data_IF_984024242765
#
_entry.id   IF_984024242765
#
_cell.length_a   1.000
_cell.length_b   1.000
_cell.length_c   1.000
_cell.angle_alpha   90.00
_cell.angle_beta   90.00
_cell.angle_gamma   90.00
#
_symmetry.space_group_name_H-M   'P 1'
#
loop_
_entity.id
_entity.type
_entity.pdbx_description
1 polymer ?
#
# COMPACT_ATOMS: atom_id res chain seq x y z
N UNK A 1 -3.43 4.36 4.71
CA UNK A 1 -2.99 2.89 4.78
C UNK A 1 -2.73 2.71 6.42
N UNK A 2 -3.34 1.22 6.54
CA UNK A 2 -3.08 0.17 7.61
C UNK A 2 -2.39 -0.73 8.22
N UNK A 3 -1.36 -0.69 8.79
CA UNK A 3 -0.58 -1.81 9.20
C UNK A 3 -0.90 -2.82 10.46
N UNK A 4 -0.90 -3.65 10.67
CA UNK A 4 -1.00 -5.35 11.44
C UNK A 4 0.01 -5.74 11.80
N UNK A 5 0.77 -5.69 12.84
CA UNK A 5 2.04 -7.33 12.97
C UNK A 5 1.21 -7.63 13.80
N UNK A 6 0.82 -9.35 13.97
CA UNK A 6 0.15 -10.31 14.32
C UNK A 6 1.63 -11.53 14.83
N UNK A 7 0.46 -12.01 15.91
CA UNK A 7 1.16 -13.63 15.90
C UNK A 7 0.44 -14.38 14.74
N UNK A 8 1.00 -15.76 14.70
CA UNK A 8 0.24 -16.44 13.88
C UNK A 8 -0.98 -17.38 14.87
N UNK A 9 -1.68 -17.60 13.92
CA UNK A 9 -3.29 -18.59 14.52
C UNK A 9 -4.53 -17.60 14.83
N UNK A 10 -4.68 -17.44 16.19
CA UNK A 10 -5.34 -16.69 16.36
C UNK A 10 -5.62 -15.45 16.43
N UNK A 11 -4.95 -14.50 16.07
CA UNK A 11 -4.73 -13.00 15.67
C UNK A 11 -4.45 -12.89 14.15
N UNK A 12 -4.27 -14.06 13.06
CA UNK A 12 -4.75 -13.67 12.20
C UNK A 12 -5.93 -14.14 11.89
N UNK A 13 -6.59 -14.83 11.92
CA UNK A 13 -7.71 -15.93 11.71
C UNK A 13 -9.07 -14.76 12.43
N UNK A 14 -8.95 -13.73 13.24
CA UNK A 14 -9.62 -12.62 13.99
C UNK A 14 -9.43 -11.58 13.22
N UNK A 15 -8.48 -11.13 13.01
CA UNK A 15 -7.73 -9.95 11.84
C UNK A 15 -8.47 -10.24 10.78
N UNK A 16 -8.18 -11.39 9.52
CA UNK A 16 -8.80 -11.40 8.26
C UNK A 16 -10.66 -11.15 8.76
N UNK A 17 -11.12 -11.86 10.04
CA UNK A 17 -12.60 -11.92 10.04
C UNK A 17 -13.07 -10.61 10.32
N UNK A 18 -11.99 -9.86 11.11
CA UNK A 18 -12.40 -8.24 11.43
C UNK A 18 -12.37 -7.53 9.62
N UNK A 19 -11.05 -8.22 8.83
CA UNK A 19 -11.07 -7.45 7.57
C UNK A 19 -12.77 -7.59 6.97
N UNK A 20 -13.00 -8.85 7.00
CA UNK A 20 -13.88 -9.27 5.87
C UNK A 20 -15.60 -9.27 6.20
N UNK A 21 -15.80 -9.16 7.17
CA UNK A 21 -16.94 -9.13 7.88
C UNK A 21 -17.59 -7.65 8.60
N UNK A 22 -16.37 -6.81 9.12
CA UNK A 22 -16.64 -5.56 9.77
C UNK A 22 -16.19 -4.24 9.08
N UNK A 23 -14.74 -4.19 8.96
CA UNK A 23 -13.95 -3.12 8.12
C UNK A 23 -14.80 -3.11 7.02
N UNK A 24 -13.82 -4.08 5.94
CA UNK A 24 -14.49 -3.48 4.69
C UNK A 24 -16.00 -3.27 4.19
N UNK A 25 -16.84 -4.07 4.76
CA UNK A 25 -18.41 -3.29 4.65
C UNK A 25 -18.62 -2.34 5.36
N UNK A 26 -18.37 -2.00 6.43
CA UNK A 26 -18.15 -0.29 6.34
C UNK A 26 -17.91 0.51 6.00
N UNK A 27 -16.65 0.58 5.19
CA UNK A 27 -15.73 1.64 4.37
C UNK A 27 -16.71 1.44 3.05
N UNK A 28 -17.51 -0.18 2.68
CA UNK A 28 -18.57 0.29 1.88
C UNK A 28 -19.65 1.83 1.76
N UNK A 29 -19.88 1.19 2.96
CA UNK A 29 -21.24 2.04 3.20
C UNK A 29 -20.66 3.86 3.77
N UNK A 30 -19.61 3.90 3.90
CA UNK A 30 -18.93 4.88 3.89
C UNK A 30 -18.49 5.36 2.60
N UNK A 31 -19.02 4.90 1.29
CA UNK A 31 -18.45 5.59 0.09
C UNK A 31 -16.54 5.00 -0.14
N UNK A 32 -15.93 4.88 0.40
CA UNK A 32 -14.46 4.55 0.27
C UNK A 32 -13.64 2.63 -0.12
N UNK A 33 -13.66 2.79 -1.03
CA UNK A 33 -12.89 1.51 -1.90
C UNK A 33 -12.44 2.13 -3.53
N UNK A 34 -12.29 0.81 -3.97
CA UNK A 34 -11.78 -0.52 -3.78
C UNK A 34 -10.79 -0.62 -2.60
N UNK A 35 -11.26 -0.96 -1.92
CA UNK A 35 -9.99 -1.44 -0.41
C UNK A 35 -9.05 -2.67 -0.40
N UNK A 36 -7.91 -2.20 -0.39
CA UNK A 36 -6.55 -3.55 -0.84
C UNK A 36 -6.40 -3.75 0.85
N UNK A 37 -6.88 -5.47 0.86
CA UNK A 37 -5.93 -6.05 2.06
C UNK A 37 -5.08 -7.15 1.47
N UNK A 38 -3.77 -7.05 2.38
CA UNK A 38 -3.24 -7.70 2.07
C UNK A 38 -1.83 -8.52 3.12
N UNK A 39 -1.62 -9.62 2.94
CA UNK A 39 -0.74 -10.20 3.60
C UNK A 39 1.24 -10.11 3.33
N UNK A 40 1.70 -9.85 4.02
CA UNK A 40 3.45 -9.71 3.88
C UNK A 40 3.97 -11.14 3.82
N UNK A 41 4.43 -11.93 2.69
CA UNK A 41 4.97 -13.13 2.27
C UNK A 41 6.43 -12.76 2.40
N UNK A 42 7.28 -11.93 2.01
CA UNK A 42 8.24 -11.15 2.50
C UNK A 42 8.52 -10.43 3.04
N UNK A 43 9.81 -9.96 4.19
CA UNK A 43 9.90 -9.10 4.43
C UNK A 43 9.91 -9.24 6.09
N UNK A 44 10.32 -8.14 6.99
CA UNK A 44 10.27 -8.36 7.72
C UNK A 44 9.40 -8.40 9.09
N UNK A 45 8.80 -9.42 10.24
CA UNK A 45 8.31 -9.36 11.00
C UNK A 45 6.66 -10.28 10.00
N UNK A 46 7.18 -11.12 10.13
CA UNK A 46 5.70 -11.91 9.65
C UNK A 46 4.87 -12.81 10.61
N UNK A 47 3.84 -12.51 10.81
CA UNK A 47 2.86 -12.08 9.57
C UNK A 47 2.70 -10.91 9.88
N UNK A 48 2.47 -10.05 8.77
CA UNK A 48 1.36 -8.53 9.03
C UNK A 48 0.66 -8.39 7.93
N UNK A 49 -0.37 -7.67 8.32
CA UNK A 49 -1.62 -7.68 7.14
C UNK A 49 -1.07 -5.50 6.65
N UNK A 50 -1.74 -5.51 5.69
CA UNK A 50 -1.40 -4.04 5.03
C UNK A 50 -2.75 -4.07 4.53
N UNK A 51 -3.47 -2.86 5.06
CA UNK A 51 -4.76 -2.11 4.34
C UNK A 51 -4.68 -0.87 4.25
N UNK A 52 -5.24 -1.08 2.78
CA UNK A 52 -4.86 0.10 1.89
C UNK A 52 -6.48 0.97 1.73
N UNK A 53 -6.68 1.82 2.48
CA UNK A 53 -8.18 2.27 2.01
C UNK A 53 -7.95 3.96 0.90
N UNK A 54 -8.29 3.98 0.07
CA UNK A 54 -8.67 5.24 -0.68
C UNK A 54 -9.63 6.48 -0.01
N UNK A 55 -9.83 7.15 -0.27
CA UNK A 55 -10.95 8.78 0.08
C UNK A 55 -10.17 9.44 -1.01
N UNK A 56 -10.93 10.10 -1.40
CA UNK A 56 -10.72 11.84 -1.82
C UNK A 56 -11.03 13.14 -0.99
N UNK A 57 -11.22 12.17 0.52
CA UNK A 57 -11.50 13.25 1.61
C UNK A 57 -10.26 12.68 2.52
N UNK A 58 -9.33 13.40 2.59
CA UNK A 58 -8.34 13.35 3.76
C UNK A 58 -8.89 13.35 4.96
N UNK A 59 -9.63 14.01 5.73
CA UNK A 59 -10.39 14.53 6.74
C UNK A 59 -11.11 12.99 7.17
N UNK A 60 -11.77 12.35 6.18
CA UNK A 60 -12.39 11.47 6.61
C UNK A 60 -11.20 10.03 6.75
N UNK A 61 -10.25 10.30 6.24
CA UNK A 61 -9.20 8.91 6.32
C UNK A 61 -8.84 9.55 7.96
N UNK A 62 -8.78 10.34 8.41
CA UNK A 62 -8.52 11.09 9.79
C UNK A 62 -9.31 10.40 10.71
N UNK A 63 -10.57 10.75 10.61
CA UNK A 63 -11.63 11.13 11.56
C UNK A 63 -12.59 9.53 11.12
N UNK A 64 -11.54 8.44 10.21
CA UNK A 64 -11.98 7.49 10.00
C UNK A 64 -12.70 6.48 11.20
N UNK A 65 -12.43 5.91 12.73
CA UNK A 65 -12.40 5.44 13.68
C UNK A 65 -13.60 5.95 14.31
N UNK A 66 -13.49 7.33 14.65
CA UNK A 66 -14.74 8.23 15.10
C UNK A 66 -15.86 7.90 14.46
N UNK A 67 -16.05 7.87 12.80
CA UNK A 67 -16.86 7.17 11.74
C UNK A 67 -17.67 5.76 11.66
N UNK A 68 -16.74 5.02 11.79
CA UNK A 68 -17.24 3.75 11.99
C UNK A 68 -17.26 3.83 14.09
N UNK A 69 -16.85 4.16 14.51
CA UNK A 69 -17.66 3.77 16.26
C UNK A 69 -18.70 4.42 16.41
N UNK A 70 -19.53 5.22 15.36
CA UNK A 70 -21.03 5.59 15.06
C UNK A 70 -21.83 4.40 14.41
N UNK A 71 -20.98 3.80 13.48
CA UNK A 71 -21.86 2.60 12.84
C UNK A 71 -22.17 1.88 13.41
N UNK A 72 -23.63 1.62 13.95
CA UNK A 72 -24.09 0.10 15.09
C UNK A 72 -23.21 -1.33 14.65
N UNK A 73 -23.61 -1.36 13.00
CA UNK A 73 -23.52 -2.80 12.45
C UNK A 73 -22.25 -2.64 12.50
N UNK A 74 -21.02 -1.75 12.16
CA UNK A 74 -19.92 -1.93 12.37
C UNK A 74 -19.44 -2.51 13.73
N UNK A 75 -20.00 -1.62 14.90
CA UNK A 75 -19.54 -2.17 16.07
C UNK A 75 -19.95 -3.55 16.86
N UNK A 76 -21.11 -3.87 16.11
CA UNK A 76 -21.54 -5.11 16.50
C UNK A 76 -20.59 -6.62 15.83
N UNK A 77 -20.17 -6.05 14.15
CA UNK A 77 -19.65 -6.80 13.57
C UNK A 77 -17.95 -7.32 13.95
N UNK A 78 -17.34 -6.12 14.63
CA UNK A 78 -16.25 -5.75 14.76
C UNK A 78 -15.48 -6.38 16.48
N UNK A 79 -16.73 -6.47 17.23
CA UNK A 79 -16.90 -6.75 18.69
C UNK A 79 -15.93 -7.52 19.31
N UNK A 80 -15.48 -8.64 18.72
CA UNK A 80 -14.33 -10.08 18.78
C UNK A 80 -12.82 -8.85 19.01
N UNK A 81 -13.00 -8.18 18.07
CA UNK A 81 -11.58 -7.73 17.37
C UNK A 81 -11.44 -6.28 18.02
N UNK A 82 -12.28 -5.26 18.47
CA UNK A 82 -12.29 -4.06 18.87
C UNK A 82 -12.04 -4.24 20.19
N UNK A 83 -12.72 -5.30 21.38
CA UNK A 83 -13.18 -5.65 22.84
C UNK A 83 -12.05 -6.80 22.77
N UNK A 84 -10.80 -7.26 22.16
CA UNK A 84 -10.11 -8.17 22.20
C UNK A 84 -9.45 -7.74 23.84
N UNK A 85 -9.32 -9.00 24.68
CA UNK A 85 -8.63 -9.10 25.97
C UNK A 85 -7.23 -8.62 25.85
N UNK A 86 -6.78 -7.76 27.09
CA UNK A 86 -4.64 -7.96 26.86
C UNK A 86 -4.33 -9.38 26.83
N UNK A 87 -5.10 -10.42 27.72
CA UNK A 87 -4.52 -11.17 27.83
C UNK A 87 -4.66 -11.85 26.41
N UNK A 88 -5.30 -11.73 25.42
CA UNK A 88 -5.36 -12.45 24.19
C UNK A 88 -5.68 -11.33 22.66
N UNK A 89 -4.76 -10.37 22.75
CA UNK A 89 -4.94 -9.37 21.88
C UNK A 89 -5.29 -9.41 20.09
N UNK A 90 -5.79 -8.54 19.63
CA UNK A 90 -6.31 -8.62 18.40
C UNK A 90 -5.11 -8.58 17.38
N UNK A 91 -3.98 -7.87 17.76
CA UNK A 91 -2.58 -7.85 16.90
C UNK A 91 -1.53 -7.51 18.02
N UNK A 92 -0.46 -7.35 17.49
CA UNK A 92 0.64 -7.23 18.36
C UNK A 92 0.88 -5.64 18.39
N UNK A 93 0.98 -5.15 17.36
CA UNK A 93 0.87 -3.67 16.96
C UNK A 93 0.08 -3.27 16.20
N UNK A 94 -0.42 -1.92 15.75
CA UNK A 94 -1.14 -1.23 14.83
C UNK A 94 -0.03 -0.29 14.28
N UNK A 95 -0.17 0.47 13.08
CA UNK A 95 0.36 1.58 12.77
C UNK A 95 -0.42 2.02 11.92
N UNK A 96 -0.55 3.31 11.50
CA UNK A 96 -1.75 3.94 10.25
C UNK A 96 -0.03 5.33 9.74
N UNK A 97 -0.89 5.58 8.58
CA UNK A 97 0.08 6.00 7.43
C UNK A 97 -1.02 6.98 6.59
N UNK A 98 -0.69 8.37 6.40
CA UNK A 98 -2.16 9.18 5.77
C UNK A 98 -0.85 9.30 4.47
N UNK A 99 -1.92 8.83 3.04
CA UNK A 99 -0.69 8.93 1.89
C UNK A 99 -1.74 10.23 0.76
N UNK A 100 -0.33 11.15 0.01
CA UNK A 100 -1.05 11.64 -0.47
C UNK A 100 -0.91 10.97 -1.91
N UNK A 101 -1.93 10.71 -2.92
CA UNK A 101 -1.78 10.63 -4.13
C UNK A 101 -0.89 11.46 -4.88
N UNK A 102 0.22 10.91 -6.10
CA UNK A 102 0.89 11.67 -7.14
C UNK A 102 0.11 11.97 -8.01
N UNK A 103 0.39 13.99 -8.72
CA UNK A 103 -0.82 13.96 -9.49
C UNK A 103 -0.78 13.09 -10.89
N UNK A 104 0.72 12.52 -11.06
CA UNK A 104 0.70 11.81 -12.46
C UNK A 104 -0.25 10.33 -12.18
N UNK A 105 -0.60 9.84 -10.60
CA UNK A 105 -1.80 9.01 -10.57
C UNK A 105 -2.46 8.67 -9.33
N UNK A 106 -3.57 10.00 -9.89
CA UNK A 106 -4.46 10.71 -8.77
C UNK A 106 -5.86 9.28 -8.06
N UNK A 107 -5.44 7.96 -8.17
CA UNK A 107 -6.69 7.43 -8.15
C UNK A 107 -6.09 5.33 -8.33
N UNK A 108 -6.33 5.37 -7.21
CA UNK A 108 -5.93 4.06 -6.96
C UNK A 108 -6.74 2.96 -8.58
N UNK A 109 -5.52 2.35 -8.87
CA UNK A 109 -6.00 1.37 -9.52
C UNK A 109 -6.11 -0.13 -9.60
N UNK A 110 -7.01 -0.96 -9.30
CA UNK A 110 -7.19 -1.89 -8.76
C UNK A 110 -6.79 -3.17 -10.31
N UNK A 111 -6.14 -4.16 -10.53
CA UNK A 111 -6.19 -5.47 -10.95
C UNK A 111 -7.73 -5.35 -11.83
N UNK A 112 -7.58 -6.09 -13.31
CA UNK A 112 -8.55 -5.98 -14.09
C UNK A 112 -9.43 -7.89 -12.89
N UNK A 113 -10.73 -7.41 -13.35
CA UNK A 113 -10.97 -8.97 -12.63
C UNK A 113 -11.43 -9.95 -13.78
N UNK A 114 -11.02 -11.14 -14.01
CA UNK A 114 -11.08 -12.26 -14.51
C UNK A 114 -12.21 -13.26 -14.60
N UNK A 115 -13.47 -13.06 -15.21
CA UNK A 115 -14.54 -13.96 -14.71
C UNK A 115 -15.20 -13.58 -13.55
N UNK A 116 -15.56 -12.46 -13.21
CA UNK A 116 -15.67 -11.53 -11.81
C UNK A 116 -14.47 -11.71 -10.56
N UNK A 117 -13.77 -12.58 -10.36
CA UNK A 117 -13.30 -12.52 -9.92
C UNK A 117 -11.48 -11.83 -9.65
N UNK A 118 -10.92 -11.36 -8.86
CA UNK A 118 -9.41 -10.98 -9.10
C UNK A 118 -8.53 -11.89 -9.13
N UNK A 119 -7.46 -12.08 -10.22
CA UNK A 119 -6.35 -12.80 -10.46
C UNK A 119 -5.73 -13.27 -9.06
N UNK A 120 -4.90 -14.64 -9.24
CA UNK A 120 -4.16 -14.76 -8.61
C UNK A 120 -2.83 -13.99 -8.47
N UNK A 121 -2.23 -13.10 -7.81
CA UNK A 121 -1.12 -11.97 -8.24
C UNK A 121 -0.16 -11.71 -6.93
N UNK A 122 0.73 -11.16 -7.53
CA UNK A 122 1.52 -10.62 -6.52
C UNK A 122 1.27 -8.96 -6.16
N UNK A 123 1.80 -8.75 -5.19
CA UNK A 123 2.29 -6.96 -4.99
C UNK A 123 3.37 -6.65 -4.77
N UNK A 124 4.20 -5.60 -4.93
CA UNK A 124 5.23 -5.64 -4.53
C UNK A 124 5.02 -3.93 -4.00
N UNK A 125 5.23 -3.36 -2.60
CA UNK A 125 5.01 -2.42 -1.58
C UNK A 125 6.73 -1.63 -1.65
N UNK A 126 6.57 -0.65 -2.41
CA UNK A 126 8.13 -0.03 -1.91
C UNK A 126 8.08 1.27 -1.39
N UNK A 127 8.89 1.86 -0.46
CA UNK A 127 8.86 3.03 0.27
C UNK A 127 10.22 3.34 -0.43
N UNK A 128 10.74 4.60 -0.67
CA UNK A 128 11.54 5.24 -0.93
C UNK A 128 11.80 6.33 0.44
N UNK A 129 12.68 6.38 1.05
CA UNK A 129 12.96 7.53 2.16
C UNK A 129 14.29 8.14 1.60
N UNK A 130 14.06 9.34 1.71
CA UNK A 130 15.31 10.80 1.64
C UNK A 130 15.62 11.17 3.27
N UNK A 131 17.22 11.33 2.24
CA UNK A 131 17.66 12.05 3.71
C UNK A 131 17.14 13.92 3.74
N UNK A 132 16.73 14.63 3.08
CA UNK A 132 16.15 15.39 3.28
C UNK A 132 14.86 15.63 2.25
N UNK A 133 14.20 16.89 2.67
CA UNK A 133 12.93 17.32 2.04
C UNK A 133 13.04 17.66 0.37
N UNK A 134 14.21 18.25 0.61
CA UNK A 134 14.67 18.64 -0.65
C UNK A 134 14.73 17.53 -1.92
N UNK A 135 15.92 16.62 -1.50
CA UNK A 135 15.99 15.38 -2.42
C UNK A 135 14.10 14.43 -2.20
N UNK A 136 13.91 14.74 -1.29
CA UNK A 136 12.24 14.32 -1.21
C UNK A 136 11.93 15.04 -2.53
N UNK A 137 11.30 16.12 -2.40
CA UNK A 137 10.72 16.96 -3.59
C UNK A 137 11.30 16.92 -4.94
N UNK A 138 12.63 16.09 -5.18
CA UNK A 138 12.84 15.59 -6.03
C UNK A 138 12.83 14.52 -6.91
N UNK A 139 13.15 13.69 -5.92
CA UNK A 139 11.84 12.19 -6.51
C UNK A 139 11.01 12.10 -7.16
N UNK A 140 9.57 12.93 -5.94
CA UNK A 140 8.27 12.93 -6.50
C UNK A 140 8.67 13.19 -7.82
N UNK A 141 9.57 14.71 -7.95
CA UNK A 141 9.08 15.28 -9.26
C UNK A 141 9.77 14.32 -10.62
N UNK A 142 10.44 13.48 -10.16
CA UNK A 142 11.51 12.43 -11.58
C UNK A 142 9.95 11.03 -11.27
N UNK A 143 9.13 11.04 -10.21
CA UNK A 143 8.30 10.22 -11.21
C UNK A 143 7.22 10.68 -11.99
N UNK A 144 6.48 12.24 -11.03
CA UNK A 144 5.45 12.86 -12.24
C UNK A 144 5.83 13.16 -13.28
N UNK A 145 7.04 13.84 -13.23
CA UNK A 145 7.23 13.89 -14.86
C UNK A 145 7.91 12.48 -16.61
N UNK A 146 8.39 11.43 -15.51
CA UNK A 146 8.50 10.75 -16.74
C UNK A 146 9.03 9.30 -15.86
N UNK A 147 9.13 9.12 -14.56
CA UNK A 147 9.54 7.54 -14.66
C UNK A 147 7.66 6.72 -14.35
N UNK A 148 7.01 7.41 -13.81
CA UNK A 148 5.07 6.34 -13.83
C UNK A 148 5.25 6.15 -15.21
N UNK A 149 5.52 6.66 -16.30
CA UNK A 149 5.64 6.46 -17.45
C UNK A 149 6.17 5.55 -18.19
N UNK A 150 8.17 5.64 -17.86
CA UNK A 150 8.42 5.01 -17.92
C UNK A 150 8.21 3.35 -17.35
N UNK A 151 7.61 3.20 -16.50
CA UNK A 151 7.14 2.07 -15.75
C UNK A 151 6.06 1.15 -16.38
N UNK A 152 5.01 2.24 -16.76
CA UNK A 152 3.83 1.52 -17.65
C UNK A 152 4.47 1.31 -19.03
N UNK A 153 5.69 1.95 -19.45
CA UNK A 153 5.79 1.13 -21.14
C UNK A 153 6.75 -0.09 -20.87
N UNK A 154 7.33 0.38 -20.09
CA UNK A 154 8.11 -1.73 -19.43
C UNK A 154 6.98 -2.69 -18.50
N UNK A 155 6.13 -2.55 -18.71
CA UNK A 155 5.02 -3.20 -18.14
C UNK A 155 5.00 -3.59 -16.76
N UNK A 156 5.14 -2.40 -15.91
CA UNK A 156 5.42 -2.34 -14.72
C UNK A 156 3.74 -1.53 -14.63
N UNK A 157 3.52 -2.44 -13.52
CA UNK A 157 1.82 -2.04 -13.23
C UNK A 157 1.56 -1.30 -12.00
N UNK A 158 1.28 -0.27 -12.12
CA UNK A 158 0.81 0.78 -10.91
C UNK A 158 -0.51 0.17 -9.60
N UNK A 159 -0.69 0.25 -8.72
CA UNK A 159 -1.63 0.21 -8.38
C UNK A 159 -1.66 1.74 -7.66
N UNK A 160 -0.66 2.25 -6.89
CA UNK A 160 -0.88 3.57 -6.45
C UNK A 160 0.76 3.93 -6.75
N UNK A 161 0.98 5.60 -6.93
CA UNK A 161 1.84 6.23 -6.22
C UNK A 161 1.50 7.43 -5.07
N UNK A 162 2.13 7.31 -3.93
CA UNK A 162 1.73 8.48 -2.63
C UNK A 162 2.98 8.79 -2.21
N UNK A 163 2.96 10.58 -1.64
CA UNK A 163 4.02 11.13 -0.76
C UNK A 163 3.17 10.41 0.80
N UNK A 164 4.01 10.27 1.43
CA UNK A 164 3.83 10.19 2.89
C UNK A 164 3.39 11.58 3.75
N UNK A 165 2.65 11.40 4.09
CA UNK A 165 1.83 12.99 4.30
C UNK A 165 1.99 12.83 6.13
N UNK A 166 1.93 11.62 6.56
CA UNK A 166 1.59 11.30 8.33
C UNK A 166 2.46 10.10 7.94
N UNK A 167 3.25 9.41 8.49
CA UNK A 167 3.75 8.23 9.30
C UNK A 167 4.97 7.66 9.63
N UNK A 168 5.95 7.21 9.70
CA UNK A 168 7.28 6.79 9.75
C UNK A 168 8.17 7.09 8.48
N UNK A 169 9.35 6.77 9.29
CA UNK A 169 10.50 7.14 7.92
C UNK A 169 9.95 8.29 7.44
N UNK A 170 10.27 9.61 7.79
CA UNK A 170 9.37 10.65 6.43
C UNK A 170 10.80 11.17 6.59
N UNK A 171 11.48 12.04 5.70
CA UNK A 171 10.68 11.70 4.38
C UNK A 171 10.27 11.18 3.07
N UNK A 172 9.32 10.45 2.78
CA UNK A 172 9.16 9.05 1.78
C UNK A 172 8.56 9.13 1.18
N UNK A 173 8.08 8.49 -0.31
CA UNK A 173 7.13 8.05 -1.00
C UNK A 173 6.85 6.62 -0.80
N UNK A 174 6.01 6.19 -1.00
CA UNK A 174 4.83 5.04 -1.02
C UNK A 174 4.64 4.34 -2.42
N UNK A 175 4.85 3.43 -3.13
CA UNK A 175 3.97 2.71 -4.01
C UNK A 175 3.80 0.94 -3.93
N UNK A 176 2.92 1.11 -4.94
CA UNK A 176 2.39 -0.15 -5.08
C UNK A 176 2.24 -0.83 -6.64
N UNK A 177 2.89 -1.67 -6.95
CA UNK A 177 3.20 -2.58 -7.91
C UNK A 177 2.69 -3.77 -8.06
N UNK A 178 1.82 -4.89 -9.56
CA UNK A 178 1.29 -5.89 -8.81
C UNK A 178 1.81 -6.27 -10.16
N UNK A 179 1.78 -7.83 -10.08
CA UNK A 179 2.43 -8.89 -11.20
C UNK A 179 2.10 -10.05 -11.24
N UNK A 180 1.43 -10.60 -12.41
CA UNK A 180 1.12 -12.25 -11.88
C UNK A 180 1.82 -12.99 -11.84
N UNK A 181 3.00 -13.34 -11.16
CA UNK A 181 3.98 -13.99 -10.73
C UNK A 181 5.66 -13.44 -10.66
N UNK A 182 6.55 -13.76 -9.81
CA UNK A 182 7.58 -13.54 -9.66
C UNK A 182 8.55 -13.48 -11.01
N UNK A 183 8.69 -14.33 -12.12
CA UNK A 183 8.84 -14.10 -13.30
C UNK A 183 8.43 -12.91 -14.25
N UNK A 184 7.13 -12.69 -13.98
CA UNK A 184 6.59 -11.21 -14.29
C UNK A 184 7.51 -10.17 -13.89
N UNK A 185 7.42 -10.15 -12.43
CA UNK A 185 8.19 -9.10 -11.64
C UNK A 185 9.50 -9.12 -12.23
N UNK A 186 10.24 -10.03 -12.10
CA UNK A 186 11.89 -9.92 -12.64
C UNK A 186 11.87 -9.49 -13.98
N UNK A 187 11.09 -9.91 -14.97
CA UNK A 187 11.13 -9.65 -16.49
C UNK A 187 11.21 -7.75 -16.69
N UNK A 188 9.92 -7.34 -16.04
CA UNK A 188 9.40 -6.13 -16.36
C UNK A 188 10.75 -4.88 -15.72
N UNK A 189 10.88 -5.09 -14.38
CA UNK A 189 12.23 -4.25 -13.95
C UNK A 189 13.06 -4.69 -14.97
N UNK A 190 13.67 -5.91 -15.23
CA UNK A 190 14.57 -6.24 -16.02
C UNK A 190 14.85 -4.86 -17.60
N UNK A 191 13.06 -5.14 -17.79
CA UNK A 191 13.15 -3.90 -18.98
C UNK A 191 13.55 -2.57 -18.92
N UNK A 192 12.71 -2.38 -17.31
CA UNK A 192 12.62 -0.49 -16.81
C UNK A 192 14.12 -0.65 -16.80
N UNK A 193 15.14 -1.46 -16.03
CA UNK A 193 15.99 -1.06 -15.75
C UNK A 193 17.48 -0.78 -17.39
N UNK A 194 16.99 -1.65 -18.29
CA UNK A 194 17.32 -1.79 -19.54
C UNK A 194 17.27 0.17 -20.18
N UNK A 195 15.70 0.51 -19.85
CA UNK A 195 15.21 1.43 -20.77
C UNK A 195 15.93 2.84 -20.74
N UNK A 196 16.31 3.26 -21.99
CA UNK A 196 17.05 4.28 -22.15
C UNK A 196 16.99 5.87 -21.95
N UNK A 197 15.27 6.33 -21.50
CA UNK A 197 15.35 7.12 -21.53
C UNK A 197 15.29 7.16 -19.25
N UNK A 198 15.13 5.96 -18.61
CA UNK A 198 15.20 5.47 -17.28
C UNK A 198 16.37 6.15 -17.26
N UNK A 199 18.07 5.42 -18.12
CA UNK A 199 19.32 5.36 -17.88
C UNK A 199 19.75 7.07 -18.02
N UNK A 200 19.12 8.23 -18.62
CA UNK A 200 19.80 9.29 -19.29
C UNK A 200 18.68 9.76 -17.96
N UNK A 201 17.15 9.70 -17.44
CA UNK A 201 16.92 10.17 -16.30
C UNK A 201 17.49 9.87 -15.02
N UNK A 202 18.00 9.16 -14.65
CA UNK A 202 18.41 8.48 -13.58
C UNK A 202 19.77 8.85 -13.35
N UNK A 203 20.60 8.87 -14.07
CA UNK A 203 22.13 9.53 -14.36
C UNK A 203 21.91 11.26 -14.23
N UNK A 204 21.07 11.62 -14.57
CA UNK A 204 21.32 13.21 -14.78
C UNK A 204 21.56 14.08 -13.22
N UNK A 205 22.52 14.85 -13.21
CA UNK A 205 22.55 15.49 -11.42
C UNK A 205 21.75 15.77 -10.97
N UNK A 206 21.56 15.44 -9.71
CA UNK A 206 20.80 15.89 -8.47
C UNK A 206 19.42 15.01 -8.92
N UNK A 207 19.57 13.72 -9.73
CA UNK A 207 18.50 12.59 -9.58
C UNK A 207 18.99 11.49 -9.31
N UNK A 208 20.39 10.97 -9.27
CA UNK A 208 20.92 10.01 -8.92
C UNK A 208 20.58 9.57 -7.14
N UNK A 209 20.72 8.00 -7.36
CA UNK A 209 19.58 7.72 -6.35
C UNK A 209 21.06 7.89 -4.90
N UNK A 210 22.15 8.02 -4.90
CA UNK A 210 23.26 8.23 -4.05
C UNK A 210 23.00 9.90 -3.63
N UNK A 211 22.51 10.73 -4.38
CA UNK A 211 21.60 12.41 -4.08
C UNK A 211 20.65 12.62 -3.24
N UNK A 212 19.46 11.33 -3.87
CA UNK A 212 17.93 11.61 -3.60
C UNK A 212 17.41 10.46 -2.62
N UNK A 213 18.04 9.40 -2.90
CA UNK A 213 17.53 8.20 -1.78
C UNK A 213 18.29 7.91 -0.79
N UNK A 214 17.88 8.08 0.41
CA UNK A 214 18.71 7.46 1.69
C UNK A 214 18.36 6.21 2.02
N UNK A 215 17.30 5.26 1.96
CA UNK A 215 17.27 4.02 1.88
C UNK A 215 15.64 3.33 1.16
N UNK A 216 15.55 2.61 0.83
CA UNK A 216 14.41 1.50 -0.44
C UNK A 216 14.39 0.20 0.74
N UNK A 217 12.89 0.76 0.93
CA UNK A 217 12.50 -0.91 1.45
C UNK A 217 11.96 -1.42 0.49
N UNK A 218 11.27 -2.98 0.55
CA UNK A 218 10.69 -3.60 -0.82
C UNK A 218 10.18 -4.82 -0.10
N UNK A 219 8.67 -4.85 -0.07
CA UNK A 219 8.04 -5.84 0.69
C UNK A 219 6.99 -6.64 -0.53
N UNK A 220 6.92 -8.26 -0.71
CA UNK A 220 6.00 -9.15 -0.62
C UNK A 220 4.80 -9.48 -0.82
N UNK A 221 3.74 -8.61 -1.34
CA UNK A 221 2.76 -9.05 0.03
C UNK A 221 1.17 -10.27 -1.46
N UNK A 222 0.74 -10.53 -0.88
CA UNK A 222 -0.44 -11.30 -1.31
C UNK A 222 -1.47 -11.04 -0.90
N UNK A 223 -2.81 -10.71 -1.75
CA UNK A 223 -3.93 -10.43 -1.47
C UNK A 223 -4.96 -11.24 -0.52
N UNK A 224 -5.37 -10.92 0.42
CA UNK A 224 -6.69 -11.60 1.53
C UNK A 224 -7.56 -11.87 0.43
N UNK A 225 -8.16 -13.05 0.71
CA UNK A 225 -9.41 -12.81 0.01
C UNK A 225 -10.46 -12.37 0.07
N UNK A 226 -10.63 -11.34 0.87
CA UNK A 226 -11.76 -10.50 1.32
C UNK A 226 -10.64 -9.03 0.56
N UNK A 227 -10.08 -8.97 -0.03
CA UNK A 227 -8.80 -7.87 -0.87
C UNK A 227 -9.87 -7.35 -2.66
N UNK A 228 -9.90 -5.74 -2.28
CA UNK A 228 -10.73 -5.54 -3.69
C UNK A 228 -9.73 -4.97 -4.54
N UNK A 229 -8.39 -5.63 -4.31
CA UNK A 229 -7.65 -4.73 -4.84
C UNK A 229 -6.38 -5.93 -5.14
#
# INVERSE_FOLDING_TARGET
>A
MRKYELRNGAQTTLTQGYLERALIPALGRLGMGPVGAFKLDIGPQTPTYYVLIPSPDAEALVMLDARLGADAEYVKAAGGFRDAPAAAPAFERSERSLLGAFTGWPKLTAPKKVEGKLPKRIFQLRTYESASQVAHTRKMAMFNEAEIGIFVRNGLTPVFFADTLIGTRMPCLTYLLTFADMAELTAHWAAFSADAEWKELSHRPGNTDAEIVSNISNLYLSPLECSQV
#
